data_IF_532848398893
#
_entry.id   IF_532848398893
#
_cell.length_a   1.000
_cell.length_b   1.000
_cell.length_c   1.000
_cell.angle_alpha   90.00
_cell.angle_beta   90.00
_cell.angle_gamma   90.00
#
_symmetry.space_group_name_H-M   'P 1'
#
loop_
_entity.id
_entity.type
_entity.pdbx_description
1 polymer ?
#
# COMPACT_ATOMS: atom_id res chain seq x y z
N UNK A 1 9.63 -4.62 38.44
CA UNK A 1 10.97 -4.83 37.56
C UNK A 1 10.61 -6.30 37.44
N UNK A 2 10.25 -7.00 36.34
CA UNK A 2 10.70 -8.45 36.62
C UNK A 2 12.44 -8.44 36.39
N UNK A 3 12.83 -9.48 37.05
CA UNK A 3 14.10 -9.82 36.91
C UNK A 3 14.36 -10.92 35.81
N UNK A 4 14.53 -10.23 34.31
CA UNK A 4 14.56 -11.82 33.47
C UNK A 4 15.83 -11.90 33.30
N UNK A 5 15.91 -13.37 33.77
CA UNK A 5 17.21 -14.16 34.11
C UNK A 5 18.08 -13.97 32.81
N UNK A 6 19.01 -13.59 32.31
CA UNK A 6 19.71 -13.42 31.04
C UNK A 6 20.28 -14.85 30.94
N UNK A 7 20.57 -15.73 31.56
CA UNK A 7 21.40 -16.97 31.62
C UNK A 7 20.95 -17.91 30.83
N UNK A 8 20.24 -18.12 30.28
CA UNK A 8 19.45 -19.06 29.43
C UNK A 8 19.07 -19.23 28.21
N UNK A 9 19.63 -17.33 27.65
CA UNK A 9 19.46 -17.17 26.27
C UNK A 9 21.02 -17.13 25.28
N UNK A 10 21.06 -17.40 23.92
CA UNK A 10 21.94 -17.67 23.27
C UNK A 10 22.84 -16.15 23.77
N UNK A 11 24.06 -15.59 23.53
CA UNK A 11 24.66 -14.67 23.69
C UNK A 11 24.06 -13.54 22.65
N UNK A 12 24.09 -13.95 21.32
CA UNK A 12 23.78 -13.17 20.00
C UNK A 12 22.47 -12.64 20.36
N UNK A 13 21.45 -13.65 20.87
CA UNK A 13 19.67 -12.96 21.47
C UNK A 13 19.94 -11.98 22.45
N UNK A 14 20.82 -12.37 23.17
CA UNK A 14 21.01 -11.40 24.65
C UNK A 14 22.05 -10.33 23.91
N UNK A 15 22.68 -10.03 23.38
CA UNK A 15 23.33 -9.12 23.09
C UNK A 15 22.00 -7.79 22.08
N UNK A 16 21.31 -9.08 21.13
CA UNK A 16 20.46 -7.67 20.62
C UNK A 16 18.90 -7.33 21.49
N UNK A 17 18.53 -8.11 22.01
CA UNK A 17 17.83 -7.46 23.55
C UNK A 17 18.52 -6.69 24.01
N UNK A 18 19.60 -6.41 24.32
CA UNK A 18 20.42 -5.59 25.22
C UNK A 18 20.48 -4.47 24.40
N UNK A 19 20.74 -3.93 23.57
CA UNK A 19 20.69 -3.42 22.20
C UNK A 19 19.38 -2.47 22.30
N UNK A 20 18.34 -3.52 22.00
CA UNK A 20 17.13 -2.58 21.89
C UNK A 20 16.79 -2.24 23.04
N UNK A 21 16.83 -2.52 24.19
CA UNK A 21 16.67 -1.82 25.19
C UNK A 21 17.24 -0.36 25.79
N UNK A 22 18.60 -0.55 25.44
CA UNK A 22 19.41 0.38 25.85
C UNK A 22 19.16 1.54 24.70
N UNK A 23 19.16 1.19 23.23
CA UNK A 23 18.69 2.61 22.16
C UNK A 23 16.91 2.89 22.89
N UNK A 24 16.02 1.91 23.37
CA UNK A 24 14.96 2.51 23.71
C UNK A 24 14.73 3.27 25.20
N UNK A 25 16.10 3.28 25.80
CA UNK A 25 15.54 4.83 26.76
C UNK A 25 16.90 5.68 27.01
N UNK A 26 17.21 6.30 25.68
CA UNK A 26 18.15 6.92 25.44
C UNK A 26 19.19 7.19 26.47
N UNK A 27 19.94 6.03 27.31
CA UNK A 27 20.61 5.90 27.80
C UNK A 27 22.37 5.73 26.81
N UNK A 28 23.40 6.96 27.15
CA UNK A 28 24.48 7.03 26.32
C UNK A 28 25.19 5.61 26.87
N UNK A 29 25.30 4.85 26.09
CA UNK A 29 26.81 4.40 25.73
C UNK A 29 28.27 4.43 26.09
N UNK A 30 29.18 4.19 26.64
CA UNK A 30 30.32 4.74 26.45
C UNK A 30 30.95 4.41 25.41
N UNK A 31 32.00 5.17 24.37
CA UNK A 31 31.85 5.29 23.13
C UNK A 31 33.34 4.41 22.75
N UNK A 32 33.49 2.83 23.28
CA UNK A 32 33.90 2.07 23.08
C UNK A 32 33.76 0.73 22.14
N UNK A 33 32.82 0.97 21.64
CA UNK A 33 32.80 -0.19 19.78
C UNK A 33 31.48 0.67 19.71
N UNK A 34 32.03 1.10 18.09
CA UNK A 34 31.50 1.79 16.77
C UNK A 34 29.91 1.78 16.71
N UNK A 35 29.09 2.03 17.46
CA UNK A 35 27.84 1.73 17.35
C UNK A 35 27.33 2.68 17.80
N UNK A 36 27.30 3.69 16.66
CA UNK A 36 26.98 4.81 16.17
C UNK A 36 25.52 4.14 15.65
N UNK A 37 24.18 4.59 16.67
CA UNK A 37 23.15 4.49 16.94
C UNK A 37 22.13 4.78 15.17
N UNK A 38 21.40 4.18 14.49
CA UNK A 38 21.43 3.83 13.35
C UNK A 38 20.30 5.83 13.49
N UNK A 39 20.94 6.72 13.75
CA UNK A 39 19.89 7.97 13.61
C UNK A 39 20.13 8.79 12.35
N UNK A 40 20.11 7.52 11.08
CA UNK A 40 20.45 8.26 9.96
C UNK A 40 19.23 8.63 9.45
N UNK A 41 18.70 9.39 9.01
CA UNK A 41 17.06 9.58 7.88
C UNK A 41 17.65 8.59 6.90
N UNK A 42 16.89 7.72 6.18
CA UNK A 42 17.37 6.91 5.07
C UNK A 42 17.17 8.06 3.80
N UNK A 43 18.06 7.40 2.69
CA UNK A 43 19.07 8.14 1.29
C UNK A 43 17.32 8.23 0.57
N UNK A 44 17.71 9.21 0.33
CA UNK A 44 16.30 8.65 -1.60
C UNK A 44 16.51 7.33 -2.12
N UNK A 45 17.63 6.82 -2.52
CA UNK A 45 18.09 5.35 -2.93
C UNK A 45 17.21 4.40 -1.73
N UNK A 46 17.56 4.49 -0.46
CA UNK A 46 17.22 3.25 0.26
C UNK A 46 15.78 3.70 0.45
N UNK A 47 15.00 4.79 0.68
CA UNK A 47 13.48 5.07 0.58
C UNK A 47 12.89 4.69 -1.47
N UNK A 48 13.06 4.76 -2.37
CA UNK A 48 13.11 4.21 -3.30
C UNK A 48 13.27 2.62 -3.72
N UNK A 49 14.63 2.16 -3.44
CA UNK A 49 14.56 0.87 -2.89
C UNK A 49 13.47 0.05 -2.15
N UNK A 50 12.75 0.56 -1.01
CA UNK A 50 11.65 0.21 -0.22
C UNK A 50 10.50 0.35 -0.92
N UNK A 51 10.24 1.70 -1.75
CA UNK A 51 9.15 1.50 -2.42
C UNK A 51 8.87 0.21 -3.37
N UNK A 52 10.37 0.26 -4.50
CA UNK A 52 10.12 -1.04 -5.34
C UNK A 52 9.98 -2.20 -4.75
N UNK A 53 10.40 -2.65 -3.48
CA UNK A 53 10.24 -3.88 -2.76
C UNK A 53 8.76 -3.88 -2.56
N UNK A 54 8.10 -3.06 -1.98
CA UNK A 54 7.09 -2.94 -1.33
C UNK A 54 5.84 -3.17 -2.34
N UNK A 55 6.27 -2.51 -3.58
CA UNK A 55 5.29 -2.68 -4.51
C UNK A 55 5.38 -3.91 -5.44
N UNK A 56 7.02 -4.61 -5.24
CA UNK A 56 6.95 -5.55 -5.76
C UNK A 56 5.98 -7.00 -5.00
N UNK A 57 6.38 -6.58 -3.52
CA UNK A 57 5.56 -7.71 -2.83
C UNK A 57 4.08 -7.71 -2.73
N UNK A 58 3.86 -6.27 -3.24
CA UNK A 58 2.01 -5.79 -3.29
C UNK A 58 1.45 -6.74 -4.69
N UNK A 59 2.31 -6.52 -5.50
CA UNK A 59 1.94 -7.11 -7.02
C UNK A 59 2.21 -8.64 -6.76
N UNK A 60 3.45 -9.18 -6.42
CA UNK A 60 3.30 -10.86 -6.29
C UNK A 60 2.09 -11.31 -5.21
N UNK A 61 1.66 -10.68 -4.35
CA UNK A 61 0.82 -11.26 -3.18
C UNK A 61 -0.86 -11.45 -3.54
N UNK A 62 -0.86 -9.89 -3.74
CA UNK A 62 -2.10 -9.69 -4.32
C UNK A 62 -2.76 -9.65 -5.57
N UNK A 63 -2.03 -9.19 -6.81
CA UNK A 63 -2.42 -9.65 -8.14
C UNK A 63 -2.09 -10.98 -8.37
N UNK A 64 -1.30 -11.76 -7.74
CA UNK A 64 -0.78 -13.30 -7.37
C UNK A 64 -1.87 -14.04 -7.37
N UNK A 65 -2.67 -13.74 -6.46
CA UNK A 65 -3.81 -14.54 -5.68
C UNK A 65 -5.11 -14.57 -6.48
N UNK A 66 -5.00 -13.86 -7.31
CA UNK A 66 -6.51 -14.11 -8.70
C UNK A 66 -5.75 -15.50 -9.39
N UNK A 67 -4.39 -15.38 -10.08
CA UNK A 67 -4.69 -16.74 -10.72
C UNK A 67 -4.09 -18.27 -10.26
N UNK A 68 -3.63 -17.74 -8.42
CA UNK A 68 -3.89 -18.82 -7.64
C UNK A 68 -5.28 -19.34 -7.12
N UNK A 69 -6.31 -18.31 -7.29
CA UNK A 69 -7.39 -18.53 -7.50
C UNK A 69 -8.60 -19.25 -8.51
N UNK A 70 -7.85 -18.73 -9.57
CA UNK A 70 -8.47 -19.21 -11.21
C UNK A 70 -7.53 -20.81 -10.95
N UNK A 71 -6.20 -20.83 -10.84
CA UNK A 71 -6.19 -22.06 -11.16
C UNK A 71 -6.64 -23.21 -10.07
N UNK A 72 -7.59 -22.76 -8.81
CA UNK A 72 -7.99 -23.80 -8.27
C UNK A 72 -9.51 -24.26 -8.33
N UNK A 73 -10.13 -23.23 -8.25
CA UNK A 73 -11.72 -22.95 -9.03
C UNK A 73 -11.68 -23.77 -10.69
N UNK A 74 -10.96 -23.79 -11.12
CA UNK A 74 -10.90 -24.48 -12.70
C UNK A 74 -10.04 -25.80 -12.44
N UNK A 75 -9.43 -26.07 -11.66
CA UNK A 75 -8.54 -27.07 -12.05
C UNK A 75 -7.43 -26.84 -13.41
N UNK A 76 -7.63 -26.03 -13.58
CA UNK A 76 -6.65 -25.12 -14.77
C UNK A 76 -7.84 -24.93 -15.87
N UNK A 77 -8.90 -25.36 -15.99
CA UNK A 77 -9.44 -25.27 -17.38
C UNK A 77 -10.29 -24.00 -17.73
N UNK A 78 -10.02 -23.12 -17.26
CA UNK A 78 -10.25 -21.53 -17.74
C UNK A 78 -11.27 -20.74 -17.53
N UNK A 79 -12.45 -21.76 -17.10
CA UNK A 79 -14.05 -20.89 -17.20
C UNK A 79 -14.74 -20.98 -15.60
N UNK A 80 -13.69 -20.54 -14.85
CA UNK A 80 -14.29 -20.37 -13.50
C UNK A 80 -15.08 -18.67 -13.24
N UNK A 81 -16.38 -18.78 -12.65
CA UNK A 81 -16.62 -17.58 -12.37
C UNK A 81 -16.42 -17.16 -10.67
N UNK A 82 -15.78 -15.97 -10.32
CA UNK A 82 -15.23 -15.46 -9.08
C UNK A 82 -16.69 -15.99 -8.36
N UNK A 83 -17.10 -16.40 -7.35
CA UNK A 83 -17.92 -15.75 -6.04
C UNK A 83 -17.35 -14.90 -5.10
N UNK A 84 -18.41 -14.55 -4.32
CA UNK A 84 -17.80 -13.66 -3.18
C UNK A 84 -17.05 -13.96 -2.29
N UNK A 85 -16.56 -15.28 -1.92
CA UNK A 85 -15.73 -16.43 -1.05
C UNK A 85 -14.19 -16.00 -1.70
N UNK A 86 -14.16 -16.41 -2.74
CA UNK A 86 -13.15 -15.96 -3.83
C UNK A 86 -12.19 -14.17 -3.74
N UNK A 87 -13.17 -13.24 -4.19
CA UNK A 87 -12.83 -11.82 -3.94
C UNK A 87 -12.99 -11.94 -2.34
N UNK A 88 -13.33 -12.57 -1.11
CA UNK A 88 -13.04 -12.29 0.08
C UNK A 88 -11.43 -12.69 0.06
N UNK A 89 -11.42 -13.88 -0.21
CA UNK A 89 -9.78 -14.37 -0.10
C UNK A 89 -8.77 -13.63 -0.87
N UNK A 90 -9.31 -13.43 -2.03
CA UNK A 90 -8.55 -12.25 -2.64
C UNK A 90 -8.28 -10.86 -2.16
N UNK A 91 -9.18 -10.31 -1.62
CA UNK A 91 -9.00 -9.08 -0.46
C UNK A 91 -8.17 -8.81 0.37
N UNK A 92 -8.37 -10.45 1.28
CA UNK A 92 -7.48 -10.51 2.29
C UNK A 92 -6.06 -10.76 1.85
N UNK A 93 -5.47 -11.43 0.38
CA UNK A 93 -4.54 -11.42 0.13
C UNK A 93 -4.07 -10.10 -0.25
N UNK A 94 -4.36 -8.99 -0.58
CA UNK A 94 -4.12 -8.10 -0.42
C UNK A 94 -3.71 -6.75 0.66
N UNK A 95 -4.99 -7.09 1.60
CA UNK A 95 -5.22 -6.86 3.12
C UNK A 95 -3.36 -6.81 4.12
N UNK A 96 -2.90 -8.50 3.80
CA UNK A 96 -2.42 -8.72 4.40
C UNK A 96 -0.85 -8.26 3.68
N UNK A 97 -0.85 -8.19 2.38
CA UNK A 97 0.33 -8.08 1.73
C UNK A 97 0.91 -6.09 2.13
N UNK A 98 -0.14 -5.34 2.13
CA UNK A 98 -0.27 -4.15 2.39
C UNK A 98 -0.07 -4.16 3.88
N UNK A 99 -0.10 -4.63 5.16
CA UNK A 99 -0.10 -4.71 6.29
C UNK A 99 1.55 -5.02 6.59
N UNK A 100 1.77 -6.09 5.90
CA UNK A 100 2.82 -6.58 6.21
C UNK A 100 4.14 -5.39 5.60
N UNK A 101 4.17 -4.83 3.95
CA UNK A 101 5.08 -3.90 3.72
C UNK A 101 4.82 -2.43 4.85
N UNK A 102 3.62 -2.25 5.25
CA UNK A 102 3.24 -1.30 5.77
C UNK A 102 4.35 -1.37 7.31
N UNK A 103 4.45 -2.13 7.99
CA UNK A 103 5.24 -2.42 8.68
C UNK A 103 6.47 -2.85 8.74
N UNK A 104 7.05 -3.29 7.66
CA UNK A 104 8.08 -3.82 7.59
C UNK A 104 8.93 -2.35 6.81
N UNK A 105 8.67 -1.63 5.59
CA UNK A 105 9.37 -0.52 5.18
C UNK A 105 8.61 1.07 5.77
N UNK A 106 7.60 1.11 6.15
CA UNK A 106 6.97 2.59 6.75
C UNK A 106 7.78 3.12 7.01
N UNK A 107 8.97 2.95 7.96
CA UNK A 107 9.72 3.60 8.63
C UNK A 107 11.14 4.24 8.06
N UNK A 108 10.79 3.46 6.97
CA UNK A 108 11.77 3.70 6.13
C UNK A 108 11.38 4.72 4.39
N UNK A 109 10.15 4.53 4.18
CA UNK A 109 9.70 5.53 2.96
C UNK A 109 8.39 6.34 2.91
N UNK A 110 7.60 5.81 4.57
CA UNK A 110 6.63 5.90 4.50
C UNK A 110 5.24 4.93 3.76
N UNK A 111 6.04 3.95 3.46
CA UNK A 111 5.19 2.74 2.53
C UNK A 111 4.07 3.34 1.48
N UNK A 112 4.44 4.00 0.49
CA UNK A 112 3.18 4.50 -0.16
C UNK A 112 2.89 2.96 -1.10
N UNK A 113 3.96 2.77 -1.77
CA UNK A 113 3.86 2.03 -2.91
C UNK A 113 2.55 1.56 -3.86
N UNK A 114 2.22 3.04 -4.18
CA UNK A 114 1.27 3.57 -5.07
C UNK A 114 1.56 5.12 -5.67
N UNK A 115 1.59 4.86 -6.74
CA UNK A 115 1.78 6.11 -7.05
C UNK A 115 0.32 6.78 -7.35
N UNK A 116 -0.69 6.71 -7.30
CA UNK A 116 -1.74 7.99 -6.87
C UNK A 116 -1.64 8.19 -5.00
N UNK A 117 -1.15 7.28 -4.26
CA UNK A 117 -0.92 7.77 -3.15
C UNK A 117 -0.15 8.84 -3.27
N UNK A 118 1.42 8.42 -4.10
CA UNK A 118 2.26 9.03 -3.97
C UNK A 118 1.85 10.73 -4.68
N UNK A 119 1.35 10.84 -5.73
CA UNK A 119 0.95 11.83 -6.72
C UNK A 119 -0.14 12.96 -5.47
N UNK A 120 -0.65 12.08 -4.87
CA UNK A 120 -2.16 12.82 -3.86
C UNK A 120 -0.65 13.73 -3.23
N UNK A 121 0.04 12.82 -2.16
CA UNK A 121 1.05 13.69 -1.38
C UNK A 121 1.97 14.41 -2.24
N UNK A 122 2.08 14.54 -2.86
CA UNK A 122 3.19 15.61 -3.67
C UNK A 122 2.23 17.04 -4.10
N UNK A 123 0.87 16.57 -4.65
CA UNK A 123 0.53 18.05 -5.10
C UNK A 123 -0.29 18.44 -3.85
N UNK A 124 -0.42 17.50 -2.36
CA UNK A 124 -1.23 18.28 -1.65
C UNK A 124 0.24 18.74 -0.28
N UNK A 125 1.79 19.01 -1.14
CA UNK A 125 2.96 19.57 -0.29
C UNK A 125 3.39 18.24 0.78
N UNK A 126 2.85 17.10 1.05
CA UNK A 126 3.45 16.30 2.02
C UNK A 126 4.53 15.52 1.43
N UNK A 127 5.15 15.74 0.69
CA UNK A 127 6.67 14.99 0.22
C UNK A 127 7.27 15.94 -1.34
N UNK A 128 8.19 16.03 -1.02
CA UNK A 128 8.71 17.04 -2.06
C UNK A 128 8.48 16.37 -3.61
N UNK A 129 8.59 17.05 -4.39
CA UNK A 129 8.35 16.12 -6.21
C UNK A 129 9.15 15.45 -6.77
N UNK A 130 11.14 15.89 -6.41
CA UNK A 130 11.96 15.17 -6.65
C UNK A 130 11.84 13.36 -5.77
N UNK A 131 11.17 13.71 -4.78
CA UNK A 131 11.27 12.27 -3.74
C UNK A 131 9.98 11.14 -4.75
N UNK A 132 8.79 12.41 -4.82
CA UNK A 132 7.51 11.31 -5.30
C UNK A 132 8.15 11.21 -7.06
N UNK A 133 8.94 11.49 -7.57
CA UNK A 133 9.62 10.89 -9.00
C UNK A 133 10.04 9.80 -8.65
N UNK A 134 11.18 9.28 -7.87
CA UNK A 134 12.31 8.92 -7.47
C UNK A 134 11.43 7.55 -6.79
N UNK A 135 10.14 7.65 -5.96
CA UNK A 135 8.90 6.59 -5.75
C UNK A 135 8.30 6.07 -6.91
N UNK A 136 7.56 6.97 -7.56
CA UNK A 136 6.77 6.08 -9.18
C UNK A 136 7.41 5.93 -9.69
N UNK A 137 8.86 5.94 -10.08
CA UNK A 137 9.59 4.97 -11.25
C UNK A 137 10.01 3.90 -10.34
N UNK A 138 10.36 3.63 -8.72
CA UNK A 138 10.75 2.59 -8.17
C UNK A 138 9.43 1.79 -8.34
N UNK A 139 8.34 2.66 -7.91
CA UNK A 139 7.09 1.83 -7.70
C UNK A 139 6.28 1.21 -9.13
N UNK A 140 6.42 1.76 -10.28
CA UNK A 140 6.40 0.84 -11.57
C UNK A 140 7.12 0.12 -11.72
N UNK A 141 9.27 -0.41 -11.44
CA UNK A 141 9.49 -1.34 -11.60
C UNK A 141 9.47 -2.41 -9.92
N UNK A 142 8.89 -2.04 -9.36
CA UNK A 142 8.05 -3.08 -8.65
C UNK A 142 7.24 -3.77 -9.14
N UNK A 143 6.36 -2.92 -9.45
CA UNK A 143 4.96 -3.54 -10.07
C UNK A 143 5.31 -4.75 -10.96
N UNK A 144 6.63 -4.17 -11.96
CA UNK A 144 7.31 -5.17 -12.92
C UNK A 144 7.65 -6.74 -12.34
N UNK A 145 8.43 -6.21 -11.49
CA UNK A 145 8.96 -7.19 -10.92
C UNK A 145 8.56 -8.44 -10.21
N UNK A 146 7.33 -7.56 -9.26
CA UNK A 146 6.12 -8.46 -8.98
C UNK A 146 5.41 -9.47 -9.67
N UNK A 147 5.08 -9.00 -10.95
CA UNK A 147 4.52 -9.64 -11.73
C UNK A 147 5.35 -10.75 -12.91
N UNK A 148 6.49 -10.59 -12.75
CA UNK A 148 7.87 -11.14 -13.11
C UNK A 148 7.89 -12.81 -12.32
N UNK A 149 7.58 -12.13 -10.38
CA UNK A 149 7.77 -12.96 -9.60
C UNK A 149 6.26 -13.75 -9.71
N UNK A 150 5.11 -13.16 -10.06
CA UNK A 150 3.84 -14.35 -10.57
C UNK A 150 4.33 -15.50 -12.12
N UNK A 151 4.95 -14.55 -12.81
CA UNK A 151 5.36 -15.51 -14.11
C UNK A 151 6.21 -16.67 -13.31
N UNK A 152 7.17 -16.60 -12.79
CA UNK A 152 7.95 -17.68 -11.73
C UNK A 152 7.08 -18.58 -11.41
N UNK A 153 6.35 -18.46 -10.41
CA UNK A 153 5.58 -19.15 -9.82
C UNK A 153 4.68 -20.14 -10.27
N UNK A 154 3.56 -19.73 -11.42
CA UNK A 154 2.50 -19.88 -12.35
C UNK A 154 3.48 -20.77 -13.97
N UNK A 155 4.53 -19.86 -14.50
CA UNK A 155 5.17 -20.10 -15.86
C UNK A 155 4.77 -19.24 -16.51
N UNK A 156 5.24 -18.74 -17.28
CA UNK A 156 4.81 -17.64 -17.99
C UNK A 156 3.61 -18.19 -19.38
N UNK A 157 3.59 -19.15 -19.58
CA UNK A 157 2.11 -19.78 -20.55
C UNK A 157 1.01 -19.63 -19.08
N UNK A 158 1.23 -19.32 -18.07
CA UNK A 158 0.06 -19.00 -17.71
C UNK A 158 -0.88 -18.03 -18.07
N UNK A 159 -0.28 -16.55 -18.69
CA UNK A 159 -0.47 -15.68 -19.21
C UNK A 159 -1.60 -15.97 -20.28
N UNK A 160 -1.76 -17.18 -21.12
CA UNK A 160 -2.52 -17.18 -21.98
C UNK A 160 -4.59 -18.25 -21.44
N UNK A 161 -3.96 -18.99 -19.99
CA UNK A 161 -5.08 -19.39 -19.20
C UNK A 161 -5.69 -18.70 -18.35
N UNK A 162 -4.66 -18.22 -17.68
CA UNK A 162 -5.19 -17.57 -16.19
C UNK A 162 -4.77 -16.26 -15.62
N UNK A 163 -4.13 -15.92 -16.56
CA UNK A 163 -3.07 -14.46 -16.46
C UNK A 163 -2.13 -14.51 -15.22
N UNK A 164 -1.94 -12.74 -15.39
CA UNK A 164 -1.41 -12.30 -14.29
C UNK A 164 -1.94 -11.40 -13.05
N UNK A 165 -2.65 -11.17 -13.08
CA UNK A 165 -4.06 -10.58 -12.50
C UNK A 165 -4.27 -9.31 -12.35
N UNK A 166 -4.09 -9.20 -14.07
CA UNK A 166 -4.34 -7.50 -14.13
C UNK A 166 -5.79 -7.00 -13.80
N UNK A 167 -6.17 -5.64 -12.87
CA UNK A 167 -7.15 -5.34 -13.26
C UNK A 167 -8.05 -5.19 -14.38
N UNK A 168 -8.71 -5.25 -15.02
CA UNK A 168 -9.81 -5.05 -16.01
C UNK A 168 -11.65 -4.70 -16.03
N UNK A 169 -11.86 -4.77 -16.86
CA UNK A 169 -13.57 -4.24 -16.74
C UNK A 169 -14.26 -4.76 -18.24
N UNK A 170 -15.40 -4.73 -18.29
CA UNK A 170 -16.32 -5.30 -18.92
C UNK A 170 -17.05 -3.84 -19.58
N UNK A 171 -16.64 -3.51 -21.00
CA UNK A 171 -17.43 -2.85 -21.61
C UNK A 171 -18.53 -2.73 -21.93
N UNK A 172 -19.17 -3.84 -21.89
CA UNK A 172 -20.93 -4.34 -21.74
C UNK A 172 -21.14 -4.19 -20.82
N UNK A 173 -20.85 -4.01 -19.86
CA UNK A 173 -21.24 -4.08 -18.64
C UNK A 173 -21.49 -2.41 -17.66
N UNK A 174 -19.94 -1.87 -18.21
CA UNK A 174 -19.46 -0.48 -17.43
C UNK A 174 -18.96 0.08 -18.34
N UNK A 175 -19.43 1.55 -18.92
CA UNK A 175 -18.50 2.21 -19.24
C UNK A 175 -17.23 3.57 -18.62
N UNK A 176 -16.32 3.73 -19.90
CA UNK A 176 -15.13 4.16 -19.36
C UNK A 176 -15.26 5.70 -18.17
N UNK A 177 -16.29 6.22 -18.11
CA UNK A 177 -15.98 7.18 -16.82
C UNK A 177 -17.27 6.65 -15.74
N UNK A 178 -17.94 5.57 -16.01
CA UNK A 178 -18.42 4.63 -14.37
C UNK A 178 -17.12 4.24 -14.16
N UNK A 179 -16.37 3.61 -14.38
CA UNK A 179 -14.74 2.68 -14.35
C UNK A 179 -14.08 3.80 -13.81
N UNK A 180 -14.02 4.74 -14.12
CA UNK A 180 -12.88 6.22 -13.69
C UNK A 180 -13.34 6.27 -12.63
N UNK A 181 -14.97 6.39 -12.16
CA UNK A 181 -15.61 7.05 -11.30
C UNK A 181 -15.55 6.19 -9.89
N UNK A 182 -15.94 4.77 -10.41
CA UNK A 182 -15.34 3.29 -9.23
C UNK A 182 -14.07 3.40 -8.49
N UNK A 183 -12.90 3.25 -9.70
CA UNK A 183 -11.44 3.73 -9.22
C UNK A 183 -11.34 4.98 -8.06
N UNK A 184 -12.02 6.46 -8.49
CA UNK A 184 -11.84 7.32 -8.28
C UNK A 184 -12.44 7.26 -6.59
N UNK A 185 -13.63 6.65 -6.91
CA UNK A 185 -14.24 6.25 -5.19
C UNK A 185 -13.51 5.56 -4.25
N UNK A 186 -13.34 4.45 -4.89
CA UNK A 186 -12.05 3.66 -3.81
C UNK A 186 -10.95 4.07 -3.41
N UNK A 187 -10.37 4.64 -4.26
CA UNK A 187 -9.46 5.63 -3.68
C UNK A 187 -9.33 6.87 -3.22
N UNK A 188 -10.40 7.55 -3.21
CA UNK A 188 -10.91 8.40 -2.05
C UNK A 188 -10.95 7.87 -0.98
N UNK A 189 -11.64 7.01 -0.69
CA UNK A 189 -11.81 6.08 0.88
C UNK A 189 -10.23 5.45 0.78
N UNK A 190 -9.43 5.25 -0.08
CA UNK A 190 -8.55 4.52 0.76
C UNK A 190 -7.46 5.61 1.11
N UNK A 191 -7.39 6.72 0.57
CA UNK A 191 -6.45 8.11 0.79
C UNK A 191 -7.52 8.24 2.40
N UNK A 192 -8.45 8.39 2.73
CA UNK A 192 -9.10 8.71 3.63
C UNK A 192 -9.27 8.12 5.07
N UNK A 193 -8.91 6.94 4.54
CA UNK A 193 -8.18 5.98 5.79
C UNK A 193 -6.54 5.65 5.86
N UNK A 194 -6.10 6.22 4.87
CA UNK A 194 -4.22 7.04 4.85
C UNK A 194 -4.29 7.82 5.70
N UNK A 195 -4.68 8.97 5.50
CA UNK A 195 -4.98 10.08 6.15
C UNK A 195 -5.23 9.98 8.04
N UNK A 196 -6.57 9.27 7.59
CA UNK A 196 -6.82 9.44 9.70
C UNK A 196 -6.23 8.30 10.24
N UNK A 197 -5.44 7.41 9.38
CA UNK A 197 -4.89 6.26 10.34
C UNK A 197 -3.08 6.10 10.30
N UNK A 198 -2.73 6.90 9.53
CA UNK A 198 -0.57 6.34 9.35
C UNK A 198 -0.44 8.39 9.27
N UNK A 199 -1.50 9.33 8.77
CA UNK A 199 -1.07 10.62 8.71
C UNK A 199 -1.11 11.62 9.44
N UNK A 200 -2.24 11.21 10.45
CA UNK A 200 -3.39 12.07 11.60
C UNK A 200 -2.24 11.78 13.26
N UNK A 201 -1.59 12.57 13.64
CA UNK A 201 -1.28 12.00 14.97
C UNK A 201 -2.34 11.63 16.11
N UNK A 202 -3.29 11.77 15.69
CA UNK A 202 -4.32 11.53 16.80
C UNK A 202 -4.60 10.21 17.03
N UNK A 203 -4.27 9.44 15.66
CA UNK A 203 -5.03 8.00 15.67
C UNK A 203 -4.13 7.08 16.60
N UNK A 204 -4.83 6.19 16.77
CA UNK A 204 -3.84 5.17 17.65
C UNK A 204 -2.66 4.51 16.88
N UNK A 205 -1.83 4.31 17.61
CA UNK A 205 -0.26 3.93 17.47
C UNK A 205 -0.49 2.59 16.82
N UNK A 206 -0.08 2.04 16.15
CA UNK A 206 0.23 1.19 15.48
C UNK A 206 -0.72 0.18 14.77
N UNK A 207 -2.13 0.64 14.43
CA UNK A 207 -3.06 0.10 13.30
C UNK A 207 -3.18 0.21 11.62
N UNK A 208 -2.22 1.51 11.56
CA UNK A 208 -2.11 1.88 10.00
C UNK A 208 -2.32 0.66 8.85
N UNK A 209 -1.13 -0.33 9.02
CA UNK A 209 -0.83 -0.94 8.22
C UNK A 209 -2.02 -1.73 8.06
N UNK A 210 -2.70 -2.69 8.97
CA UNK A 210 -3.75 -3.91 9.08
C UNK A 210 -5.05 -2.59 8.49
N UNK A 211 -4.88 -1.75 9.17
CA UNK A 211 -6.89 -0.94 8.48
C UNK A 211 -6.60 -0.40 7.30
N UNK A 212 -5.52 -0.48 6.71
CA UNK A 212 -5.19 0.21 5.51
C UNK A 212 -5.57 -0.82 5.02
N UNK A 213 -4.65 -1.88 4.45
CA UNK A 213 -5.04 -3.42 4.45
C UNK A 213 -6.76 -3.74 4.06
N UNK A 214 -7.06 -3.49 5.33
CA UNK A 214 -8.40 -3.65 5.52
C UNK A 214 -9.30 -3.10 4.41
N UNK A 215 -8.97 -1.88 4.63
CA UNK A 215 -10.25 -1.16 3.75
C UNK A 215 -10.02 -1.33 2.12
N UNK A 216 -8.94 -1.75 1.29
CA UNK A 216 -8.50 -2.54 0.05
C UNK A 216 -9.43 -3.60 0.03
N UNK A 217 -8.96 -4.76 1.53
CA UNK A 217 -10.05 -5.81 1.41
C UNK A 217 -11.48 -5.44 0.89
N UNK A 218 -11.83 -5.10 1.77
CA UNK A 218 -12.98 -4.20 1.55
C UNK A 218 -13.77 -4.15 -0.02
N UNK A 219 -12.94 -3.13 -0.44
CA UNK A 219 -13.03 -2.30 -2.03
C UNK A 219 -13.02 -3.63 -2.87
N UNK A 220 -12.13 -4.90 -2.29
CA UNK A 220 -12.19 -5.54 -3.64
C UNK A 220 -12.97 -6.09 -3.86
N UNK A 221 -14.24 -6.82 -2.41
CA UNK A 221 -15.05 -7.67 -2.22
C UNK A 221 -16.22 -6.67 -2.87
N UNK A 222 -16.06 -5.36 -3.07
CA UNK A 222 -17.47 -4.43 -3.12
C UNK A 222 -17.34 -4.37 -4.91
N UNK A 223 -16.08 -3.98 -4.97
CA UNK A 223 -15.60 -3.66 -6.68
C UNK A 223 -15.39 -4.50 -7.85
N UNK A 224 -15.29 -5.62 -7.06
CA UNK A 224 -14.08 -6.69 -7.27
C UNK A 224 -14.95 -6.85 -8.80
N UNK A 225 -16.66 -7.25 -9.13
CA UNK A 225 -17.32 -7.97 -10.05
C UNK A 225 -17.30 -6.61 -11.24
N UNK A 226 -16.99 -5.66 -10.88
CA UNK A 226 -17.07 -4.49 -11.63
C UNK A 226 -15.75 -4.33 -12.53
N UNK A 227 -14.93 -3.26 -11.58
CA UNK A 227 -13.36 -3.22 -12.16
C UNK A 227 -12.52 -3.98 -11.85
N UNK A 228 -12.46 -4.79 -10.91
CA UNK A 228 -11.65 -5.63 -10.33
C UNK A 228 -10.61 -4.75 -9.49
N UNK A 229 -11.03 -4.01 -8.51
CA UNK A 229 -9.96 -2.39 -7.70
C UNK A 229 -9.14 -2.58 -8.29
N UNK A 230 -8.09 -1.31 -9.02
CA UNK A 230 -6.93 -1.09 -9.11
C UNK A 230 -6.59 -0.26 -8.03
N UNK A 231 -6.83 0.56 -7.65
CA UNK A 231 -6.72 2.09 -6.99
C UNK A 231 -5.04 2.35 -6.88
N UNK A 232 -4.51 2.18 -8.17
CA UNK A 232 -3.07 1.68 -7.91
C UNK A 232 -2.21 1.32 -9.34
N UNK A 233 -2.05 3.08 -9.89
CA UNK A 233 -1.41 2.74 -10.92
C UNK A 233 -0.23 1.08 -11.44
N UNK A 234 0.34 1.25 -10.42
CA UNK A 234 1.55 0.02 -10.36
C UNK A 234 1.35 -1.07 -10.41
N UNK A 235 0.34 -0.86 -9.40
CA UNK A 235 -0.36 -3.00 -9.18
C UNK A 235 -1.05 -3.32 -10.50
N UNK A 236 -1.58 -2.25 -11.54
CA UNK A 236 -2.48 -2.77 -12.63
C UNK A 236 -1.40 -3.02 -13.62
N UNK A 237 -0.58 -1.65 -13.99
CA UNK A 237 0.54 -1.68 -14.93
C UNK A 237 1.52 -3.11 -15.22
N UNK A 238 2.18 -3.32 -13.91
CA UNK A 238 2.52 -4.49 -14.26
C UNK A 238 2.31 -5.94 -14.54
N UNK A 239 1.44 -6.19 -13.73
CA UNK A 239 0.69 -7.36 -14.25
C UNK A 239 0.23 -7.16 -15.92
N UNK A 240 -0.68 -6.52 -15.93
CA UNK A 240 -0.80 -6.06 -17.41
C UNK A 240 -0.39 -5.48 -18.75
N UNK A 241 1.19 -5.36 -18.38
CA UNK A 241 2.54 -5.58 -19.26
C UNK A 241 2.81 -6.81 -19.52
N UNK A 242 3.21 -7.29 -18.31
CA UNK A 242 3.35 -8.95 -18.40
C UNK A 242 2.63 -9.70 -19.07
N UNK A 243 1.53 -9.35 -18.79
CA UNK A 243 0.01 -10.23 -19.80
C UNK A 243 0.14 -10.40 -21.20
N UNK A 244 0.48 -9.06 -21.39
CA UNK A 244 0.77 -8.94 -22.81
C UNK A 244 2.15 -9.15 -23.32
N UNK A 245 3.58 -9.24 -22.93
CA UNK A 245 4.71 -9.52 -23.10
C UNK A 245 4.84 -11.25 -23.43
N UNK A 246 3.87 -12.15 -22.55
CA UNK A 246 4.07 -13.27 -22.39
C UNK A 246 2.64 -14.46 -23.43
N UNK A 247 1.90 -12.96 -24.24
CA UNK A 247 1.55 -13.51 -25.34
C UNK A 247 -0.60 -13.88 -24.42
N UNK A 248 -0.82 -13.48 -23.36
CA UNK A 248 -2.25 -12.81 -23.15
C UNK A 248 -2.59 -11.91 -23.47
N UNK A 249 -4.04 -11.82 -23.69
CA UNK A 249 -5.09 -10.75 -23.84
C UNK A 249 -4.85 -9.74 -22.69
N UNK A 250 -4.95 -8.68 -22.87
CA UNK A 250 -5.35 -7.42 -22.35
C UNK A 250 -5.01 -5.67 -23.38
N UNK A 251 -6.57 -5.76 -22.99
CA UNK A 251 -7.01 -3.76 -23.70
C UNK A 251 -6.16 -3.12 -22.74
N UNK A 252 -5.21 -2.40 -23.06
CA UNK A 252 -3.84 -1.45 -23.02
C UNK A 252 -4.96 0.44 -22.91
N UNK A 253 -5.98 0.40 -23.30
CA UNK A 253 -6.54 1.52 -23.19
C UNK A 253 -7.17 1.42 -21.95
N UNK A 254 -7.53 0.42 -21.26
CA UNK A 254 -8.16 0.41 -19.97
C UNK A 254 -7.29 1.13 -18.73
N UNK A 255 -5.84 0.77 -19.11
CA UNK A 255 -4.60 1.39 -18.42
C UNK A 255 -5.22 2.83 -17.72
N UNK A 256 -5.87 3.31 -18.84
CA UNK A 256 -6.23 5.20 -18.35
C UNK A 256 -7.36 5.29 -17.42
N UNK A 257 -7.92 4.33 -17.08
CA UNK A 257 -9.12 3.94 -16.20
C UNK A 257 -8.03 3.95 -15.12
N UNK A 258 -7.63 2.89 -14.48
CA UNK A 258 -6.38 2.50 -13.62
C UNK A 258 -5.73 3.61 -13.51
N UNK A 259 -5.48 4.86 -14.19
CA UNK A 259 -4.55 5.78 -13.59
C UNK A 259 -5.69 7.25 -13.58
N UNK A 260 -6.57 7.62 -14.01
CA UNK A 260 -7.01 8.43 -14.11
C UNK A 260 -7.82 8.52 -12.85
N UNK A 261 -8.67 7.54 -12.62
CA UNK A 261 -9.56 7.25 -11.48
C UNK A 261 -8.71 7.17 -9.89
N UNK A 262 -8.03 6.59 -10.13
CA UNK A 262 -6.96 6.58 -8.83
C UNK A 262 -6.45 7.82 -8.25
N UNK A 263 -5.95 8.71 -9.20
CA UNK A 263 -4.96 10.08 -9.29
C UNK A 263 -6.45 10.98 -9.09
N UNK A 264 -7.23 11.02 -9.45
CA UNK A 264 -8.28 11.88 -8.77
C UNK A 264 -9.17 11.48 -7.67
N UNK A 265 -9.16 10.29 -7.23
CA UNK A 265 -9.50 9.92 -6.22
C UNK A 265 -8.58 9.97 -5.04
N UNK A 266 -7.57 9.48 -5.32
CA UNK A 266 -6.00 10.49 -4.48
C UNK A 266 -6.19 11.23 -3.74
N UNK A 267 -6.21 12.48 -4.58
CA UNK A 267 -5.96 14.15 -4.38
C UNK A 267 -7.05 14.13 -3.67
N UNK A 268 -8.28 13.92 -4.13
CA UNK A 268 -9.79 14.55 -3.39
C UNK A 268 -10.03 13.57 -2.15
N UNK A 269 -9.24 12.81 -2.21
CA UNK A 269 -9.30 11.79 -0.46
C UNK A 269 -8.77 12.70 0.54
N UNK A 270 -7.80 13.09 0.04
CA UNK A 270 -6.58 14.06 0.94
C UNK A 270 -7.09 15.48 1.50
N UNK A 271 -7.85 15.94 0.56
CA UNK A 271 -8.21 17.26 0.47
C UNK A 271 -9.50 17.60 1.09
N UNK A 272 -10.70 16.18 0.98
CA UNK A 272 -11.30 16.27 1.73
C UNK A 272 -11.07 15.58 3.09
N UNK A 273 -10.32 15.35 3.79
CA UNK A 273 -9.67 14.52 5.17
C UNK A 273 -9.29 15.83 5.52
N UNK A 274 -8.63 17.47 4.56
CA UNK A 274 -8.06 18.00 5.59
C UNK A 274 -8.88 19.27 5.20
N UNK A 275 -9.67 19.15 4.94
CA UNK A 275 -11.32 20.29 5.06
C UNK A 275 -11.87 19.82 5.88
N UNK A 276 -12.04 18.29 6.65
CA UNK A 276 -12.71 17.58 7.81
C UNK A 276 -12.03 18.14 9.16
N UNK A 277 -10.75 18.06 9.31
CA UNK A 277 -9.50 18.36 10.40
C UNK A 277 -9.10 19.45 10.70
N UNK A 278 -9.30 20.71 9.42
CA UNK A 278 -8.97 22.12 9.94
C UNK A 278 -10.28 22.67 10.50
N UNK A 279 -11.72 22.32 9.95
CA UNK A 279 -12.64 22.93 10.74
C UNK A 279 -12.84 22.55 12.00
N UNK A 280 -12.29 21.49 12.32
CA UNK A 280 -12.27 21.06 13.65
C UNK A 280 -11.04 21.47 14.72
N UNK A 281 -9.90 21.89 14.22
CA UNK A 281 -9.42 22.62 14.90
C UNK A 281 -9.22 23.86 14.71
N UNK A 282 -10.07 24.60 14.09
CA UNK A 282 -10.65 26.18 14.51
C UNK A 282 -11.18 25.95 15.69
N UNK A 283 -11.65 25.58 15.68
CA UNK A 283 -13.06 25.00 16.82
C UNK A 283 -12.41 24.89 18.41
N UNK A 284 -11.37 24.17 18.05
CA UNK A 284 -10.74 23.91 19.10
C UNK A 284 -9.68 25.10 19.59
N UNK A 285 -9.44 25.86 18.74
CA UNK A 285 -8.37 26.62 19.52
C UNK A 285 -9.40 27.75 19.39
N UNK A 286 -10.22 28.47 18.95
CA UNK A 286 -11.14 29.34 20.09
C UNK A 286 -11.66 28.92 21.10
N UNK A 287 -12.14 27.58 20.60
CA UNK A 287 -12.41 27.34 22.45
C UNK A 287 -11.51 27.35 23.44
N UNK A 288 -9.94 26.88 23.19
CA UNK A 288 -8.99 27.16 23.96
C UNK A 288 -8.65 28.38 24.23
N UNK A 289 -9.14 29.51 23.04
CA UNK A 289 -8.57 31.09 23.70
C UNK A 289 -9.44 31.62 24.77
N UNK A 290 -11.14 31.19 24.41
CA UNK A 290 -12.17 31.52 25.43
C UNK A 290 -11.84 30.99 26.36
N UNK A 291 -11.98 29.75 27.01
CA UNK A 291 -11.27 29.50 28.41
C UNK A 291 -10.01 30.25 28.85
N UNK A 292 -8.97 30.73 28.18
CA UNK A 292 -7.87 31.19 28.69
C UNK A 292 -8.05 32.85 28.62
N UNK A 293 -9.58 33.49 28.47
CA UNK A 293 -9.75 35.01 28.62
C UNK A 293 -10.81 34.83 29.68
N UNK A 294 -11.41 33.51 29.80
CA UNK A 294 -12.54 33.39 31.03
C UNK A 294 -11.52 33.00 32.74
N UNK A 295 -10.04 32.41 32.39
CA UNK A 295 -8.87 32.63 33.71
C UNK A 295 -8.70 33.99 33.88
N UNK A 296 -8.58 34.69 32.97
CA UNK A 296 -7.53 36.24 33.71
C UNK A 296 -8.58 37.26 33.80
#
# INVERSE_FOLDING_TARGET
>A
MLDVQWNQWPETLIVFLKWRLTCSKGEHLPETAGDKCMDKTPTLLQKGLAEMFGTGVLVLIGPGSIPAALLLINGGNGKAVFTMADLGFIGLAFAVAIAAMVYTIGHISGCHINPAVTLAFAVTKRIAWNEAAVYIIAQFIGGILGALGIALIFGASAASTIGFGPTNFSEAVTSYPQAIAIEALGTFLLLMVIMGTAVDGRAPAGWAGLIIGLIVAGEVIVMGPITGPSLNPARTFGPAILQVLFGGSYNLTHLIVYFVGPIIGGILGVVFYDFLTRARAATASKAAQNLQEASA
#
